data_IF_258667408921
#
_entry.id   IF_258667408921
#
_cell.length_a   1.000
_cell.length_b   1.000
_cell.length_c   1.000
_cell.angle_alpha   90.00
_cell.angle_beta   90.00
_cell.angle_gamma   90.00
#
_symmetry.space_group_name_H-M   'P 1'
#
loop_
_entity.id
_entity.type
_entity.pdbx_description
1 polymer ?
#
# COMPACT_ATOMS: atom_id res chain seq x y z
N UNK A 1 8.15 24.10 -8.25
CA UNK A 1 7.14 22.43 -8.51
C UNK A 1 7.42 21.25 -7.98
N UNK A 2 7.23 21.03 -6.96
CA UNK A 2 8.34 20.09 -6.26
C UNK A 2 7.34 18.88 -6.69
N UNK A 3 8.47 17.89 -6.78
CA UNK A 3 8.06 16.26 -8.03
C UNK A 3 7.97 15.25 -7.17
N UNK A 4 6.80 14.64 -6.63
CA UNK A 4 6.77 13.60 -5.83
C UNK A 4 7.29 12.70 -6.59
N UNK A 5 8.32 12.25 -6.31
CA UNK A 5 8.43 10.77 -7.49
C UNK A 5 8.77 9.61 -6.57
N UNK A 6 7.39 9.28 -5.90
CA UNK A 6 7.53 8.06 -4.83
C UNK A 6 5.80 7.33 -4.81
N UNK A 7 5.84 6.81 -4.01
CA UNK A 7 4.14 5.89 -4.07
C UNK A 7 3.66 6.76 -2.67
N UNK A 8 4.21 6.67 -1.86
CA UNK A 8 4.10 6.87 -0.12
C UNK A 8 4.03 8.35 -0.43
N UNK A 9 3.06 9.34 0.70
CA UNK A 9 3.14 10.77 0.93
C UNK A 9 2.83 12.05 -0.29
N UNK A 10 2.25 10.75 -1.66
CA UNK A 10 1.93 11.38 -2.78
C UNK A 10 0.37 11.63 -2.83
N UNK A 11 -0.14 13.29 -3.63
CA UNK A 11 -1.57 13.20 -3.49
C UNK A 11 -1.81 12.21 -4.51
N UNK A 12 -3.23 11.19 -3.76
CA UNK A 12 -3.93 10.56 -4.61
C UNK A 12 -4.50 10.59 -6.40
N UNK A 13 -4.73 11.64 -6.40
CA UNK A 13 -5.06 12.24 -8.06
C UNK A 13 -3.90 11.77 -8.88
N UNK A 14 -2.43 12.09 -7.98
CA UNK A 14 -0.95 12.05 -8.84
C UNK A 14 -1.18 10.62 -9.22
N UNK A 15 -1.51 10.20 -7.98
CA UNK A 15 -1.21 8.76 -8.67
C UNK A 15 -2.47 7.74 -9.51
N UNK A 16 -3.51 8.15 -9.24
CA UNK A 16 -4.62 7.67 -10.49
C UNK A 16 -3.90 7.93 -11.60
N UNK A 17 -3.84 9.58 -11.69
CA UNK A 17 -3.54 10.09 -13.10
C UNK A 17 -1.97 9.07 -14.08
N UNK A 18 -1.23 9.05 -12.72
CA UNK A 18 0.46 8.68 -13.50
C UNK A 18 0.15 7.08 -13.96
N UNK A 19 -1.19 6.36 -13.07
CA UNK A 19 -1.11 4.88 -13.12
C UNK A 19 -2.14 4.81 -14.36
N UNK A 20 -2.84 5.85 -14.71
CA UNK A 20 -3.94 5.55 -16.23
C UNK A 20 -5.38 4.30 -15.08
N UNK A 21 -5.43 4.80 -13.89
CA UNK A 21 -6.63 3.92 -12.98
C UNK A 21 -7.34 4.27 -12.67
N UNK A 22 -8.25 4.13 -12.08
CA UNK A 22 -9.54 4.53 -10.76
C UNK A 22 -8.60 4.60 -9.97
N UNK A 23 -7.60 3.29 -8.98
CA UNK A 23 -7.02 3.14 -8.02
C UNK A 23 -5.69 2.73 -8.25
N UNK A 24 -5.30 3.15 -7.42
CA UNK A 24 -3.74 3.20 -7.49
C UNK A 24 -3.25 1.95 -7.42
N UNK A 25 -2.06 1.79 -8.19
CA UNK A 25 -1.68 0.18 -8.76
C UNK A 25 -1.05 -0.39 -7.49
N UNK A 26 -0.32 0.42 -6.69
CA UNK A 26 0.10 -0.49 -5.56
C UNK A 26 -0.84 -0.41 -4.21
N UNK A 27 -2.02 0.25 -4.23
CA UNK A 27 -2.85 -0.06 -3.21
C UNK A 27 -3.83 -1.37 -3.74
N UNK A 28 -4.29 -1.35 -5.34
CA UNK A 28 -5.08 -2.27 -6.18
C UNK A 28 -4.29 -3.98 -5.76
N UNK A 29 -2.79 -3.37 -6.00
CA UNK A 29 -2.46 -4.90 -6.17
C UNK A 29 -1.98 -5.77 -4.69
N UNK A 30 -1.47 -4.60 -3.49
CA UNK A 30 -2.01 -4.47 -1.85
C UNK A 30 -2.71 -5.73 -1.01
N UNK A 31 -3.97 -4.73 -1.74
CA UNK A 31 -5.56 -5.66 -1.49
C UNK A 31 -5.58 -6.70 -2.39
N UNK A 32 -5.56 -7.09 -3.63
CA UNK A 32 -5.78 -8.22 -3.85
C UNK A 32 -4.76 -9.27 -3.07
N UNK A 33 -3.89 -9.59 -3.32
CA UNK A 33 -2.83 -10.32 -2.26
C UNK A 33 -3.12 -10.34 -0.78
N UNK A 34 -4.00 -9.42 -0.48
CA UNK A 34 -4.38 -9.74 1.29
C UNK A 34 -6.07 -10.40 1.00
N UNK A 35 -7.08 -10.16 -0.04
CA UNK A 35 -7.67 -10.93 -0.07
C UNK A 35 -7.89 -12.35 -0.60
N UNK A 36 -6.46 -12.71 -1.62
CA UNK A 36 -6.63 -14.28 -2.41
C UNK A 36 -5.69 -15.04 -1.28
N UNK A 37 -5.18 -14.03 0.03
CA UNK A 37 -4.99 -14.86 1.40
C UNK A 37 -6.14 -14.78 2.60
N UNK A 38 -7.34 -14.07 2.46
CA UNK A 38 -7.38 -13.54 3.53
C UNK A 38 -8.52 -14.11 4.49
N UNK A 39 -9.39 -15.66 3.72
CA UNK A 39 -9.63 -16.12 4.38
C UNK A 39 -9.23 -17.08 5.84
N UNK A 40 -7.91 -17.52 5.99
CA UNK A 40 -7.00 -18.09 7.13
C UNK A 40 -6.71 -17.57 8.02
N UNK A 41 -6.27 -15.85 7.38
CA UNK A 41 -5.43 -14.82 8.75
C UNK A 41 -6.26 -14.11 9.94
N UNK A 42 -6.20 -14.89 10.93
CA UNK A 42 -6.73 -13.97 12.28
C UNK A 42 -6.09 -12.88 12.58
N UNK A 43 -7.23 -11.64 12.78
CA UNK A 43 -6.74 -10.74 13.21
C UNK A 43 -5.70 -9.35 11.94
N UNK A 44 -6.54 -9.41 10.63
CA UNK A 44 -6.18 -8.82 9.64
C UNK A 44 -6.46 -7.49 10.05
N UNK A 45 -5.53 -6.82 9.52
CA UNK A 45 -5.55 -4.88 9.94
C UNK A 45 -5.49 -4.65 11.51
N UNK A 46 -5.84 -5.71 12.28
CA UNK A 46 -5.71 -5.23 13.91
C UNK A 46 -3.96 -5.48 14.47
N UNK A 47 -3.82 -6.56 14.03
CA UNK A 47 -2.27 -7.28 14.05
C UNK A 47 -0.94 -6.29 13.51
N UNK A 48 -0.07 -6.15 13.30
CA UNK A 48 1.41 -5.46 12.57
C UNK A 48 1.77 -6.69 12.36
N UNK A 49 2.57 -6.51 11.02
CA UNK A 49 3.43 -7.37 10.80
C UNK A 49 4.89 -7.11 11.15
N UNK A 50 6.10 -7.33 11.01
CA UNK A 50 7.57 -7.57 11.22
C UNK A 50 7.70 -5.56 10.41
N UNK A 51 8.40 -4.82 11.65
CA UNK A 51 8.50 -3.47 10.95
C UNK A 51 9.31 -3.75 9.66
N UNK A 52 10.68 -4.63 9.64
CA UNK A 52 12.47 -4.74 9.18
C UNK A 52 11.47 -4.93 7.86
N UNK A 53 10.87 -6.13 8.26
CA UNK A 53 9.80 -6.58 6.40
C UNK A 53 8.53 -5.55 5.68
N UNK A 54 8.27 -4.89 6.41
CA UNK A 54 7.69 -4.04 5.81
C UNK A 54 8.84 -2.80 5.02
N UNK A 55 9.76 -2.35 6.14
CA UNK A 55 10.90 -1.01 5.79
C UNK A 55 10.69 -1.92 4.37
N UNK A 56 11.36 -2.82 4.27
CA UNK A 56 12.09 -3.18 3.02
C UNK A 56 11.28 -3.41 1.70
N UNK A 57 10.27 -3.93 2.20
CA UNK A 57 9.06 -4.08 0.74
C UNK A 57 8.35 -2.56 0.81
N UNK A 58 8.67 -1.72 1.71
CA UNK A 58 7.99 -0.67 1.13
C UNK A 58 9.02 0.27 0.01
N UNK A 59 10.67 0.02 0.24
CA UNK A 59 11.55 0.22 -0.48
C UNK A 59 11.77 -0.35 -1.81
N UNK A 60 11.59 -1.72 -2.22
CA UNK A 60 10.70 -2.03 -3.30
C UNK A 60 9.77 -2.06 -3.74
N UNK A 61 8.53 -1.23 -3.28
CA UNK A 61 7.51 -0.61 -4.06
C UNK A 61 7.83 0.07 -4.72
N UNK A 62 8.47 1.22 -3.93
CA UNK A 62 8.90 2.72 -4.25
C UNK A 62 9.89 2.67 -5.81
N UNK A 63 10.87 1.82 -5.34
CA UNK A 63 11.49 1.65 -6.74
C UNK A 63 10.89 0.82 -7.83
N UNK A 64 9.99 -0.20 -7.74
CA UNK A 64 9.14 -0.51 -8.63
C UNK A 64 7.77 -1.46 -8.35
N UNK A 65 6.88 -1.07 -8.33
CA UNK A 65 5.28 -1.50 -7.55
C UNK A 65 5.24 -3.01 -8.75
N UNK A 66 5.57 -2.84 -9.97
CA UNK A 66 5.37 -3.94 -11.10
C UNK A 66 5.91 -5.02 -10.94
N UNK A 67 7.35 -4.55 -10.22
CA UNK A 67 8.63 -5.97 -10.23
C UNK A 67 8.17 -6.48 -8.82
N UNK A 68 8.16 -5.63 -7.80
CA UNK A 68 7.92 -6.08 -6.55
C UNK A 68 6.97 -7.42 -6.57
N UNK A 69 7.60 -8.91 -5.90
CA UNK A 69 6.82 -9.68 -5.51
C UNK A 69 6.10 -9.63 -4.52
N UNK A 70 4.63 -10.26 -4.38
CA UNK A 70 3.69 -9.57 -3.25
C UNK A 70 2.89 -11.00 -3.04
N UNK A 71 3.62 -12.75 -3.51
CA UNK A 71 3.15 -13.29 -3.20
C UNK A 71 3.25 -13.76 -1.85
N UNK A 72 2.75 -15.78 -1.63
CA UNK A 72 3.22 -16.32 0.08
C UNK A 72 4.81 -16.30 0.02
N UNK A 73 5.20 -16.39 -1.03
CA UNK A 73 6.96 -16.84 -0.87
C UNK A 73 7.65 -15.68 -0.66
N UNK A 74 7.44 -14.89 -1.00
CA UNK A 74 7.99 -13.00 -1.01
C UNK A 74 7.79 -12.55 -0.04
N UNK A 75 6.67 -12.84 0.77
CA UNK A 75 6.13 -12.36 1.88
C UNK A 75 4.92 -13.04 2.76
N UNK A 76 5.09 -13.80 3.19
CA UNK A 76 4.57 -14.56 4.13
C UNK A 76 3.81 -14.20 5.08
N UNK A 77 4.27 -13.36 5.47
CA UNK A 77 3.32 -12.66 6.70
C UNK A 77 2.35 -11.26 5.96
N UNK A 78 0.77 -12.03 5.53
CA UNK A 78 -0.04 -11.13 5.18
C UNK A 78 -0.10 -9.73 6.45
N UNK A 79 0.48 -9.19 7.41
CA UNK A 79 0.17 -8.53 8.42
C UNK A 79 1.23 -7.37 8.03
N UNK A 80 2.68 -7.74 7.07
CA UNK A 80 2.76 -6.57 6.30
C UNK A 80 2.24 -5.49 5.41
N UNK A 81 1.75 -6.61 4.42
CA UNK A 81 0.99 -5.78 3.43
C UNK A 81 -0.25 -4.81 4.13
N UNK A 82 -0.68 -5.50 5.14
CA UNK A 82 -1.61 -4.58 5.88
C UNK A 82 -1.27 -3.54 6.25
N UNK A 83 -0.12 -3.89 7.10
CA UNK A 83 0.30 -2.44 7.69
C UNK A 83 0.66 -1.19 6.42
N UNK A 84 1.62 -1.74 5.10
CA UNK A 84 1.90 -0.69 3.92
C UNK A 84 0.42 -0.12 3.78
N UNK A 85 -0.77 -0.54 3.60
CA UNK A 85 -2.31 -0.51 3.35
C UNK A 85 -2.67 0.93 4.20
N UNK A 86 -2.21 0.52 5.28
CA UNK A 86 -2.46 1.25 6.42
C UNK A 86 -1.64 3.08 6.57
N UNK A 87 -0.15 2.54 6.12
CA UNK A 87 0.24 3.65 5.98
C UNK A 87 -0.01 4.65 4.90
N UNK A 88 0.29 3.58 3.86
CA UNK A 88 -0.15 4.28 2.39
C UNK A 88 -1.27 5.59 2.52
N UNK A 89 -2.02 5.03 3.62
CA UNK A 89 -3.34 5.95 3.38
C UNK A 89 -3.42 6.99 4.49
N UNK A 90 -2.61 6.68 5.37
CA UNK A 90 -1.84 7.58 6.82
C UNK A 90 -1.02 8.51 6.21
N UNK A 91 -0.44 8.36 5.38
CA UNK A 91 0.21 9.32 4.56
C UNK A 91 0.27 10.32 3.67
N UNK A 92 -1.12 9.96 3.11
CA UNK A 92 -1.66 10.56 1.86
C UNK A 92 -1.51 12.52 2.30
N UNK A 93 -1.46 13.32 1.69
CA UNK A 93 -1.31 14.49 1.92
C UNK A 93 -2.52 15.32 2.65
N UNK A 94 -4.00 14.82 1.83
CA UNK A 94 -5.14 15.18 2.26
C UNK A 94 -5.57 13.73 2.59
N UNK A 95 -6.46 13.27 3.59
CA UNK A 95 -6.91 12.56 3.74
C UNK A 95 -8.07 11.74 2.54
N UNK A 96 -7.77 10.58 3.13
CA UNK A 96 -9.35 9.73 2.14
C UNK A 96 -10.61 10.04 1.98
N UNK A 97 -10.98 10.41 3.06
CA UNK A 97 -12.19 11.43 3.39
C UNK A 97 -12.04 12.46 3.49
N UNK A 98 -12.17 13.43 2.72
CA UNK A 98 -12.26 15.36 2.90
C UNK A 98 -12.45 15.43 4.08
N UNK A 99 -12.14 16.64 4.83
CA UNK A 99 -12.37 17.39 6.13
C UNK A 99 -13.89 18.25 5.61
N UNK A 100 -13.80 18.50 5.13
CA UNK A 100 -15.37 19.07 4.12
C UNK A 100 -16.37 18.33 4.09
N UNK A 101 -16.42 16.69 4.06
CA UNK A 101 -17.39 15.86 3.87
C UNK A 101 -17.68 15.44 6.02
N UNK A 102 -17.02 15.90 6.77
CA UNK A 102 -17.95 16.28 8.16
C UNK A 102 -17.94 16.93 8.43
#
# INVERSE_FOLDING_TARGET
>A
MVIYDGLFGVPLQRLVARDRRETPLVLARLIQEIEHRGLDYSGLYILCGSVEKKRLLREELETSVERTELNIEAVPDTNVLTCLVKDFLRELPEPLIPISIY
#
